data_IF_452756228492
#
_entry.id   IF_452756228492
#
_cell.length_a   1.000
_cell.length_b   1.000
_cell.length_c   1.000
_cell.angle_alpha   90.00
_cell.angle_beta   90.00
_cell.angle_gamma   90.00
#
_symmetry.space_group_name_H-M   'P 1'
#
loop_
_entity.id
_entity.type
_entity.pdbx_description
1 polymer ?
#
# COMPACT_ATOMS: atom_id res chain seq x y z
N UNK A 1 -26.43 -15.31 3.01
CA UNK A 1 -25.65 -15.98 2.10
C UNK A 1 -25.96 -17.12 1.50
N UNK A 2 -26.14 -16.94 -0.12
CA UNK A 2 -26.34 -18.65 -0.87
C UNK A 2 -24.77 -18.93 -1.19
N UNK A 3 -24.55 -19.52 -0.38
CA UNK A 3 -22.97 -20.59 -0.82
C UNK A 3 -23.50 -21.70 -1.98
N UNK A 4 -22.52 -21.32 -2.86
CA UNK A 4 -22.86 -22.78 -4.30
C UNK A 4 -21.77 -23.31 -4.58
N UNK A 5 -21.83 -24.87 -4.45
CA UNK A 5 -21.18 -25.95 -4.69
C UNK A 5 -20.71 -25.69 -6.33
N UNK A 6 -19.01 -26.15 -6.16
CA UNK A 6 -18.65 -26.40 -7.41
C UNK A 6 -19.48 -27.49 -8.65
N UNK A 7 -19.93 -28.08 -7.88
CA UNK A 7 -21.12 -29.39 -8.23
C UNK A 7 -22.35 -29.32 -8.32
N UNK A 8 -22.60 -27.58 -8.20
CA UNK A 8 -24.22 -27.51 -8.41
C UNK A 8 -24.80 -27.64 -9.66
N UNK A 9 -25.57 -29.22 -9.86
CA UNK A 9 -26.90 -28.91 -10.87
C UNK A 9 -27.50 -27.93 -10.59
N UNK A 10 -27.84 -26.93 -10.81
CA UNK A 10 -29.22 -26.19 -10.75
C UNK A 10 -29.00 -25.37 -12.11
N UNK A 11 -29.03 -26.10 -13.07
CA UNK A 11 -28.59 -26.08 -14.51
C UNK A 11 -29.70 -27.57 -14.98
N UNK A 12 -29.85 -28.61 -13.90
CA UNK A 12 -30.85 -29.39 -14.49
C UNK A 12 -32.30 -29.39 -14.05
N UNK A 13 -33.26 -29.43 -14.03
CA UNK A 13 -34.81 -28.91 -13.54
C UNK A 13 -34.63 -30.23 -11.69
N UNK A 14 -34.36 -29.57 -11.13
CA UNK A 14 -34.60 -30.54 -9.88
C UNK A 14 -35.99 -30.19 -8.95
N UNK A 15 -37.01 -31.45 -8.87
CA UNK A 15 -37.39 -31.19 -7.74
C UNK A 15 -37.44 -30.28 -6.13
N UNK A 16 -36.63 -29.95 -6.06
CA UNK A 16 -35.91 -29.42 -5.06
C UNK A 16 -35.07 -28.03 -5.46
N UNK A 17 -35.97 -26.89 -4.23
CA UNK A 17 -35.23 -25.39 -4.53
C UNK A 17 -34.03 -25.62 -4.57
N UNK A 18 -32.89 -26.60 -3.85
CA UNK A 18 -31.82 -26.67 -3.53
C UNK A 18 -31.28 -28.01 -4.02
N UNK A 19 -29.85 -27.91 -4.53
CA UNK A 19 -29.31 -29.20 -5.05
C UNK A 19 -28.69 -29.79 -3.81
N UNK A 20 -28.63 -31.03 -3.73
CA UNK A 20 -27.64 -32.20 -2.63
C UNK A 20 -26.55 -31.97 -2.35
N UNK A 21 -25.85 -31.26 -3.06
CA UNK A 21 -24.26 -30.54 -2.94
C UNK A 21 -24.22 -29.45 -2.50
N UNK A 22 -25.11 -28.38 -2.67
CA UNK A 22 -25.49 -27.39 -1.80
C UNK A 22 -25.55 -27.00 -0.45
N UNK A 23 -26.56 -28.42 -0.25
CA UNK A 23 -27.16 -28.32 1.17
C UNK A 23 -26.58 -28.89 1.39
N UNK A 24 -25.31 -29.86 1.49
CA UNK A 24 -23.90 -30.33 2.31
C UNK A 24 -22.99 -29.15 2.60
N UNK A 25 -22.81 -28.20 1.53
CA UNK A 25 -22.14 -26.89 2.27
C UNK A 25 -22.75 -26.49 3.09
N UNK A 26 -24.09 -25.64 2.96
CA UNK A 26 -25.02 -25.19 3.93
C UNK A 26 -24.99 -25.90 5.14
N UNK A 27 -24.94 -27.07 5.22
CA UNK A 27 -25.20 -27.50 6.99
C UNK A 27 -23.72 -27.68 7.33
N UNK A 28 -23.03 -27.65 6.76
CA UNK A 28 -21.17 -27.33 7.39
C UNK A 28 -20.96 -25.88 7.66
N UNK A 29 -21.73 -25.31 7.15
CA UNK A 29 -21.47 -23.49 7.22
C UNK A 29 -22.55 -22.78 8.58
N UNK A 30 -23.42 -23.74 8.75
CA UNK A 30 -24.65 -23.16 9.94
C UNK A 30 -23.94 -24.46 10.89
N UNK A 31 -23.17 -25.80 11.00
CA UNK A 31 -22.52 -25.85 11.97
C UNK A 31 -21.58 -25.06 12.02
N UNK A 32 -20.91 -24.57 11.69
CA UNK A 32 -19.71 -23.55 12.07
C UNK A 32 -20.28 -22.47 12.92
N UNK A 33 -21.40 -22.07 12.33
CA UNK A 33 -22.02 -20.74 12.79
C UNK A 33 -22.59 -20.90 14.55
N UNK A 34 -22.91 -21.93 14.83
CA UNK A 34 -24.19 -22.64 16.17
C UNK A 34 -22.04 -22.46 17.37
N UNK A 35 -21.54 -23.10 16.51
CA UNK A 35 -19.76 -23.13 17.30
C UNK A 35 -19.20 -21.57 17.71
N UNK A 36 -20.01 -20.79 17.19
CA UNK A 36 -19.41 -19.68 17.38
C UNK A 36 -20.36 -18.41 18.24
N UNK A 37 -21.64 -18.74 18.58
CA UNK A 37 -22.65 -18.55 19.52
C UNK A 37 -22.44 -18.81 20.95
N UNK A 38 -21.60 -20.25 21.30
CA UNK A 38 -21.23 -20.14 22.87
C UNK A 38 -20.04 -19.31 22.60
N UNK A 39 -20.74 -18.06 23.47
CA UNK A 39 -19.71 -17.09 24.14
C UNK A 39 -18.60 -17.63 24.85
N UNK A 40 -17.57 -17.94 24.44
CA UNK A 40 -15.95 -18.20 25.19
C UNK A 40 -15.66 -17.03 25.73
N UNK A 41 -15.24 -16.98 27.02
CA UNK A 41 -14.93 -15.67 27.04
C UNK A 41 -13.99 -15.25 26.26
N UNK A 42 -14.01 -13.81 25.59
CA UNK A 42 -12.94 -13.74 24.98
C UNK A 42 -11.38 -13.43 25.68
N UNK A 43 -10.51 -14.08 24.66
CA UNK A 43 -9.44 -14.10 24.71
C UNK A 43 -9.16 -12.75 25.25
N UNK A 44 -8.05 -12.59 26.28
CA UNK A 44 -7.58 -11.36 26.50
C UNK A 44 -7.01 -10.14 25.72
N UNK A 45 -7.89 -9.56 24.92
CA UNK A 45 -7.35 -9.07 24.27
C UNK A 45 -5.66 -8.22 24.15
N UNK A 46 -5.10 -8.93 23.07
CA UNK A 46 -4.08 -9.11 22.73
C UNK A 46 -3.28 -7.77 22.76
N UNK A 47 -2.46 -7.21 23.88
CA UNK A 47 -2.15 -5.95 24.03
C UNK A 47 -2.15 -5.20 22.83
N UNK A 48 -2.44 -4.04 22.71
CA UNK A 48 -2.59 -3.53 21.00
C UNK A 48 -0.94 -2.79 21.25
N UNK A 49 -0.39 -3.12 20.37
CA UNK A 49 1.15 -2.98 20.13
C UNK A 49 1.38 -1.34 19.62
N UNK A 50 0.38 -0.61 19.53
CA UNK A 50 0.39 0.80 19.64
C UNK A 50 0.17 1.36 20.58
N UNK A 51 -0.30 0.47 21.67
CA UNK A 51 -0.65 2.01 23.10
C UNK A 51 0.50 2.49 23.26
N UNK A 52 0.50 3.88 23.40
CA UNK A 52 1.47 4.91 23.36
C UNK A 52 2.38 4.26 25.40
N UNK A 53 3.63 5.19 25.39
CA UNK A 53 4.62 4.63 25.97
C UNK A 53 3.81 5.21 27.73
N UNK A 54 3.14 6.01 28.04
CA UNK A 54 2.52 6.69 28.66
C UNK A 54 1.15 6.23 29.12
N UNK A 55 0.77 5.21 28.32
CA UNK A 55 -0.55 4.32 29.04
C UNK A 55 -0.18 2.66 29.50
N UNK A 56 1.35 3.00 29.62
CA UNK A 56 1.42 1.22 29.99
C UNK A 56 2.24 0.92 31.24
N UNK A 57 1.88 -0.02 31.84
CA UNK A 57 2.02 -0.22 33.53
C UNK A 57 3.86 -0.68 33.65
N UNK A 58 3.98 -0.29 34.89
CA UNK A 58 5.57 -0.38 35.07
C UNK A 58 6.45 -1.42 34.67
N UNK A 59 5.70 -2.88 34.72
CA UNK A 59 5.91 -4.07 34.46
C UNK A 59 6.35 -4.15 32.81
N UNK A 60 5.14 -4.04 31.91
CA UNK A 60 5.06 -3.97 30.69
C UNK A 60 5.89 -3.49 29.98
N UNK A 61 6.54 -1.99 30.44
CA UNK A 61 7.28 -0.52 30.53
C UNK A 61 8.42 -1.65 30.24
N UNK A 62 8.87 -2.20 31.46
CA UNK A 62 10.23 -2.75 31.30
C UNK A 62 10.76 -3.68 30.80
N UNK A 63 9.57 -4.92 30.51
CA UNK A 63 9.55 -6.01 29.18
C UNK A 63 9.89 -5.32 27.54
N UNK A 64 8.94 -4.44 27.29
CA UNK A 64 9.41 -3.34 25.88
C UNK A 64 10.39 -2.75 25.72
N UNK A 65 11.05 -2.09 26.78
CA UNK A 65 12.40 -1.32 26.75
C UNK A 65 13.55 -2.56 26.86
N UNK A 66 13.46 -3.81 27.29
CA UNK A 66 14.45 -5.14 26.98
C UNK A 66 14.28 -5.58 25.82
N UNK A 67 13.03 -5.79 24.90
CA UNK A 67 12.78 -5.84 23.89
C UNK A 67 13.55 -5.05 22.57
N UNK A 68 13.10 -4.15 23.34
CA UNK A 68 14.06 -2.84 22.00
C UNK A 68 15.78 -3.09 22.14
N UNK A 69 15.80 -3.04 23.51
CA UNK A 69 17.18 -3.06 23.38
C UNK A 69 18.20 -4.34 23.07
N UNK A 70 17.69 -5.53 22.95
CA UNK A 70 17.74 -6.91 22.11
C UNK A 70 17.74 -6.50 20.61
N UNK A 71 16.55 -5.78 20.55
CA UNK A 71 16.88 -5.12 18.68
C UNK A 71 17.85 -4.65 18.60
N UNK A 72 17.59 -3.37 19.28
CA UNK A 72 19.36 -2.15 18.83
C UNK A 72 20.13 -3.14 18.31
N UNK A 73 20.83 -4.11 19.66
CA UNK A 73 21.64 -4.85 19.41
C UNK A 73 22.02 -5.80 18.74
N UNK A 74 20.74 -6.74 17.83
CA UNK A 74 20.71 -7.16 16.83
C UNK A 74 20.82 -6.55 15.63
N UNK A 75 20.30 -5.22 15.42
CA UNK A 75 20.11 -4.24 14.15
C UNK A 75 21.64 -3.93 14.26
N UNK A 76 22.77 -3.74 15.13
CA UNK A 76 24.12 -2.99 15.62
C UNK A 76 25.04 -4.22 14.21
N UNK A 77 24.65 -5.59 15.32
CA UNK A 77 25.29 -6.39 14.78
C UNK A 77 25.20 -7.36 13.28
N UNK A 78 23.46 -6.68 12.65
CA UNK A 78 23.64 -7.18 11.65
C UNK A 78 24.10 -6.49 10.24
N UNK A 79 23.94 -4.80 11.00
CA UNK A 79 24.97 -3.26 10.09
C UNK A 79 25.98 -3.92 9.85
N UNK A 80 26.61 -3.80 10.97
CA UNK A 80 28.46 -4.31 10.44
C UNK A 80 28.65 -5.50 9.94
N UNK A 81 28.06 -6.60 9.90
CA UNK A 81 27.87 -7.88 9.13
C UNK A 81 27.76 -7.15 7.27
N UNK A 82 26.96 -6.78 7.53
CA UNK A 82 26.41 -6.05 5.98
C UNK A 82 27.14 -4.79 5.75
N UNK A 83 28.21 -4.25 6.34
CA UNK A 83 29.00 -3.49 5.85
C UNK A 83 30.51 -4.01 5.32
N UNK A 84 30.63 -5.46 6.07
CA UNK A 84 31.42 -6.23 5.86
C UNK A 84 31.63 -6.70 4.49
N UNK A 85 30.38 -7.14 3.90
CA UNK A 85 30.37 -8.11 3.25
C UNK A 85 29.84 -7.19 2.00
N UNK A 86 29.41 -6.24 2.46
CA UNK A 86 29.35 -4.76 0.93
C UNK A 86 31.11 -4.52 0.86
N UNK A 87 31.91 -4.41 1.43
CA UNK A 87 33.43 -4.22 1.59
C UNK A 87 34.54 -5.20 1.00
N UNK A 88 33.80 -6.56 1.46
CA UNK A 88 34.38 -7.75 0.47
C UNK A 88 33.47 -8.28 -1.10
N UNK A 89 32.47 -7.91 -0.96
CA UNK A 89 31.71 -7.92 -2.60
C UNK A 89 32.40 -6.72 -3.41
N UNK A 90 32.40 -5.45 -2.87
CA UNK A 90 33.12 -4.22 -3.46
C UNK A 90 34.51 -4.98 -4.05
N UNK A 91 35.29 -5.63 -3.37
CA UNK A 91 36.88 -5.89 -3.37
C UNK A 91 37.00 -7.13 -4.56
N UNK A 92 35.83 -7.81 -4.38
CA UNK A 92 35.52 -9.08 -5.43
C UNK A 92 34.95 -8.51 -6.66
N UNK A 93 34.17 -7.77 -7.02
CA UNK A 93 33.68 -7.76 -7.89
C UNK A 93 33.24 -6.21 -8.46
N UNK A 94 33.97 -5.33 -7.79
CA UNK A 94 33.79 -3.91 -8.25
C UNK A 94 35.14 -3.51 -9.52
N UNK A 95 34.54 -2.69 -10.42
CA UNK A 95 35.09 -2.02 -11.38
C UNK A 95 35.04 -0.83 -11.02
N UNK A 96 36.34 0.12 -11.58
CA UNK A 96 36.50 1.36 -10.79
C UNK A 96 35.48 1.96 -12.31
N UNK A 97 34.78 2.47 -11.91
CA UNK A 97 34.04 3.65 -12.91
C UNK A 97 34.95 4.93 -13.30
N UNK A 98 35.51 4.96 -14.25
CA UNK A 98 36.24 6.17 -14.49
C UNK A 98 35.76 7.62 -14.51
N UNK A 99 36.33 8.45 -14.52
CA UNK A 99 35.62 9.99 -14.91
C UNK A 99 34.87 10.38 -15.95
N UNK A 100 35.54 9.70 -16.63
CA UNK A 100 35.24 9.32 -18.17
C UNK A 100 33.99 8.79 -18.32
N UNK A 101 33.31 7.84 -17.73
CA UNK A 101 32.36 7.25 -18.06
C UNK A 101 31.23 8.32 -16.92
N UNK A 102 31.25 8.75 -16.44
CA UNK A 102 30.32 10.08 -16.09
C UNK A 102 30.04 10.97 -17.64
N UNK A 103 31.53 11.43 -17.63
CA UNK A 103 31.05 12.42 -19.26
C UNK A 103 30.56 11.78 -20.27
N UNK A 104 30.99 10.58 -20.49
CA UNK A 104 30.37 9.56 -21.21
C UNK A 104 28.76 9.19 -21.64
N UNK A 105 28.13 9.35 -19.96
CA UNK A 105 26.77 8.91 -19.59
C UNK A 105 26.42 10.45 -20.20
N UNK A 106 27.17 11.98 -19.96
CA UNK A 106 26.37 12.89 -20.11
C UNK A 106 26.10 13.37 -21.28
N UNK A 107 27.12 12.62 -22.65
CA UNK A 107 27.50 12.66 -23.80
C UNK A 107 26.31 11.64 -24.40
N UNK A 108 26.53 10.55 -23.72
CA UNK A 108 24.83 9.86 -24.50
C UNK A 108 23.91 10.30 -24.13
N UNK A 109 23.89 10.98 -23.02
CA UNK A 109 21.96 11.63 -23.23
C UNK A 109 22.38 12.88 -23.70
N UNK A 110 23.03 13.72 -24.54
CA UNK A 110 23.01 14.28 -25.77
C UNK A 110 23.01 14.37 -26.57
N UNK A 111 23.44 12.91 -26.91
CA UNK A 111 23.54 12.34 -28.30
C UNK A 111 22.09 11.48 -28.57
N UNK A 112 21.36 10.61 -27.64
CA UNK A 112 20.53 10.62 -27.81
C UNK A 112 19.03 11.25 -27.93
N UNK A 113 19.24 12.77 -27.72
CA UNK A 113 18.42 13.92 -27.54
C UNK A 113 18.28 13.84 -29.49
N UNK A 114 18.85 13.28 -30.50
CA UNK A 114 18.96 13.58 -31.92
C UNK A 114 18.19 12.22 -32.13
N UNK A 115 18.32 11.09 -31.46
CA UNK A 115 17.43 9.76 -32.11
C UNK A 115 16.02 10.27 -31.61
N UNK A 116 15.10 10.46 -31.85
CA UNK A 116 13.25 10.49 -31.47
C UNK A 116 13.21 9.11 -31.17
N UNK A 117 13.49 7.92 -30.92
CA UNK A 117 12.79 6.77 -30.95
C UNK A 117 12.80 6.06 -29.60
N UNK A 118 13.49 6.87 -28.35
CA UNK A 118 13.66 6.28 -27.02
C UNK A 118 12.87 7.41 -26.68
N UNK A 119 11.12 6.71 -26.16
CA UNK A 119 10.20 7.06 -25.16
C UNK A 119 10.65 8.05 -24.71
N UNK A 120 9.62 9.39 -24.67
CA UNK A 120 9.74 10.56 -23.96
C UNK A 120 9.99 10.44 -22.21
N UNK A 121 9.46 9.37 -21.90
CA UNK A 121 9.65 9.35 -20.16
C UNK A 121 11.45 9.31 -19.86
N UNK A 122 12.04 8.43 -20.42
CA UNK A 122 13.71 8.12 -20.66
C UNK A 122 14.19 9.47 -20.61
N UNK A 123 13.91 10.30 -21.92
CA UNK A 123 14.74 11.56 -22.03
C UNK A 123 14.36 12.10 -20.37
N UNK A 124 13.07 12.65 -20.06
CA UNK A 124 12.28 13.45 -19.43
C UNK A 124 13.14 12.71 -17.77
N UNK A 125 13.53 11.78 -17.52
CA UNK A 125 14.62 10.94 -16.47
C UNK A 125 15.52 11.47 -16.50
N UNK A 126 16.51 11.37 -17.36
CA UNK A 126 18.01 11.69 -17.98
C UNK A 126 17.82 13.31 -17.73
N UNK A 127 17.21 13.93 -18.30
CA UNK A 127 17.53 15.38 -17.98
C UNK A 127 16.97 16.06 -17.03
N UNK A 128 16.13 15.25 -16.08
CA UNK A 128 15.96 15.11 -14.57
C UNK A 128 16.90 15.32 -13.58
N UNK A 129 17.76 14.24 -13.76
CA UNK A 129 19.02 13.87 -13.26
C UNK A 129 20.01 14.27 -13.35
N UNK A 130 20.33 14.99 -14.56
CA UNK A 130 21.30 15.67 -14.52
C UNK A 130 20.84 16.96 -14.61
N UNK A 131 19.86 17.65 -13.97
CA UNK A 131 19.77 18.67 -13.37
C UNK A 131 19.61 18.43 -12.03
N UNK A 132 19.34 17.26 -11.60
CA UNK A 132 18.97 17.11 -10.22
C UNK A 132 21.17 16.93 -9.17
N UNK A 133 21.82 16.72 -10.28
CA UNK A 133 23.35 16.32 -10.27
C UNK A 133 23.90 17.89 -10.38
N UNK A 134 23.51 18.60 -11.22
CA UNK A 134 23.82 20.17 -11.04
C UNK A 134 23.61 21.10 -10.28
N UNK A 135 22.85 21.10 -9.40
CA UNK A 135 22.02 21.79 -8.34
C UNK A 135 22.62 21.41 -6.96
N UNK A 136 23.21 22.09 -6.44
CA UNK A 136 24.08 22.41 -5.60
C UNK A 136 23.55 21.98 -4.26
N UNK A 137 21.58 22.77 -3.96
CA UNK A 137 20.97 22.24 -2.86
C UNK A 137 20.01 21.92 -3.60
N UNK A 138 19.58 20.49 -3.27
CA UNK A 138 18.68 19.68 -3.88
C UNK A 138 17.01 19.90 -3.63
N UNK A 139 17.21 20.87 -2.21
CA UNK A 139 15.97 21.06 -1.60
C UNK A 139 14.67 21.87 -2.49
N UNK A 140 15.24 22.79 -3.43
CA UNK A 140 14.52 23.63 -4.75
C UNK A 140 14.44 23.18 -5.75
N UNK A 141 14.62 21.85 -6.12
CA UNK A 141 14.59 21.25 -7.39
C UNK A 141 12.80 21.10 -7.95
N UNK A 142 12.33 21.73 -9.26
CA UNK A 142 10.78 21.29 -9.39
C UNK A 142 11.52 20.17 -10.56
N UNK A 143 10.73 19.12 -9.95
CA UNK A 143 10.36 18.17 -10.58
C UNK A 143 9.31 17.84 -11.65
N UNK A 144 9.68 17.27 -12.71
CA UNK A 144 8.16 17.09 -13.77
C UNK A 144 7.19 16.01 -13.43
N UNK A 145 6.05 16.69 -13.70
CA UNK A 145 5.30 15.33 -13.43
C UNK A 145 4.92 14.32 -13.61
N UNK A 146 5.84 13.77 -14.65
CA UNK A 146 6.02 12.41 -15.11
C UNK A 146 7.01 11.85 -14.36
N UNK A 147 8.16 12.67 -13.56
CA UNK A 147 8.87 11.95 -12.52
C UNK A 147 8.48 11.71 -11.21
N UNK A 148 7.32 12.62 -10.75
CA UNK A 148 6.74 12.79 -9.60
C UNK A 148 5.59 11.18 -9.53
N UNK A 149 4.75 10.98 -10.93
CA UNK A 149 4.41 9.87 -10.63
C UNK A 149 4.80 8.47 -10.53
N UNK A 150 5.93 8.73 -11.79
CA UNK A 150 7.24 7.35 -11.41
C UNK A 150 7.58 7.64 -9.99
N UNK A 151 8.23 8.11 -9.20
CA UNK A 151 8.25 7.82 -7.78
C UNK A 151 7.25 7.31 -7.14
N UNK A 152 5.74 8.13 -7.11
CA UNK A 152 4.68 7.33 -6.23
C UNK A 152 4.40 5.88 -6.90
N UNK A 153 4.85 5.67 -7.96
CA UNK A 153 4.57 4.27 -8.67
C UNK A 153 5.59 3.44 -7.46
N UNK A 154 6.84 3.96 -8.09
CA UNK A 154 8.02 3.08 -7.36
C UNK A 154 7.24 2.69 -5.44
N UNK A 155 7.13 4.37 -4.59
CA UNK A 155 6.59 4.27 -3.58
C UNK A 155 5.58 3.00 -3.30
N UNK A 156 4.48 3.02 -4.09
CA UNK A 156 2.92 2.56 -3.60
C UNK A 156 3.85 0.77 -4.18
N UNK A 157 4.98 0.30 -4.71
CA UNK A 157 5.72 -0.81 -4.69
C UNK A 157 6.17 -1.49 -3.51
N UNK A 158 6.35 -0.32 -3.48
CA UNK A 158 7.83 -0.68 -2.37
C UNK A 158 8.76 0.60 -1.43
N UNK A 159 7.83 0.98 -0.26
CA UNK A 159 8.24 2.21 0.20
C UNK A 159 9.71 2.29 0.67
N UNK A 160 10.78 0.86 1.49
CA UNK A 160 11.85 0.39 1.90
C UNK A 160 12.49 0.50 0.57
N UNK A 161 12.46 0.00 -0.59
CA UNK A 161 13.04 -0.02 -1.92
C UNK A 161 13.08 1.85 -2.30
N UNK A 162 12.38 2.57 -2.55
CA UNK A 162 11.89 3.72 -2.55
C UNK A 162 12.77 4.94 -1.91
N UNK A 163 12.90 4.37 -0.09
CA UNK A 163 13.89 5.06 0.54
C UNK A 163 15.47 4.82 0.33
N UNK A 164 15.51 3.43 0.28
CA UNK A 164 16.82 2.81 -0.30
C UNK A 164 17.38 3.45 -1.91
N UNK A 165 16.46 3.42 -2.75
CA UNK A 165 17.14 4.45 -3.99
C UNK A 165 17.47 5.98 -3.58
N UNK A 166 16.09 6.05 -2.73
CA UNK A 166 16.47 7.54 -2.64
C UNK A 166 17.91 7.82 -1.90
N UNK A 167 18.60 7.25 -0.79
CA UNK A 167 19.61 7.33 -0.02
C UNK A 167 20.76 7.02 -0.82
N UNK A 168 20.79 5.63 -1.39
CA UNK A 168 21.79 5.64 -2.36
C UNK A 168 22.87 6.41 -3.10
N UNK A 169 22.29 7.50 -3.37
CA UNK A 169 22.88 9.02 -4.23
C UNK A 169 23.04 8.44 -5.41
N UNK A 170 22.31 7.13 -6.30
CA UNK A 170 22.90 7.14 -7.23
C UNK A 170 21.29 7.22 -8.11
N UNK A 171 20.45 7.54 -7.79
CA UNK A 171 19.28 7.96 -8.94
C UNK A 171 19.00 8.90 -7.85
N UNK A 172 18.43 10.68 -8.04
CA UNK A 172 17.88 12.14 -7.55
C UNK A 172 16.16 11.40 -7.99
N UNK A 173 16.02 11.17 -6.48
CA UNK A 173 14.51 11.27 -6.45
C UNK A 173 13.91 12.29 -5.66
N UNK A 174 12.43 12.56 -5.55
CA UNK A 174 11.94 13.49 -4.90
C UNK A 174 11.60 13.32 -3.90
N UNK A 175 11.84 14.29 -3.02
CA UNK A 175 11.55 14.11 -1.04
C UNK A 175 10.81 13.43 -0.76
N UNK A 176 10.37 12.57 0.22
CA UNK A 176 9.42 12.07 0.82
C UNK A 176 7.88 13.00 1.05
N UNK A 177 8.30 14.22 1.72
CA UNK A 177 7.20 15.46 1.90
C UNK A 177 6.87 16.03 0.82
N UNK A 178 7.51 15.55 -0.31
CA UNK A 178 7.39 16.56 -1.78
C UNK A 178 6.19 15.44 -2.23
N UNK A 179 6.16 14.06 -1.94
CA UNK A 179 5.62 12.92 -2.79
C UNK A 179 4.67 12.79 -1.73
N UNK A 180 4.59 12.85 -0.36
CA UNK A 180 3.47 13.40 0.55
C UNK A 180 2.23 14.48 -0.06
N UNK A 181 2.75 15.43 -0.27
CA UNK A 181 1.90 16.68 -0.53
C UNK A 181 1.00 16.23 -2.00
N UNK A 182 1.69 15.36 -3.59
CA UNK A 182 1.40 14.90 -4.35
C UNK A 182 -0.06 13.54 -4.18
N UNK A 183 0.61 12.68 -2.97
CA UNK A 183 -0.23 11.44 -2.79
C UNK A 183 -1.75 12.23 -2.35
N UNK A 184 -1.50 12.93 -1.26
CA UNK A 184 -2.87 13.85 -0.40
C UNK A 184 -3.40 14.83 -1.64
N UNK A 185 -2.87 15.25 -2.68
CA UNK A 185 -3.67 16.32 -3.55
C UNK A 185 -5.16 15.91 -3.98
N UNK A 186 -5.54 14.70 -3.39
CA UNK A 186 -7.22 14.39 -3.93
C UNK A 186 -7.20 14.09 -2.77
N UNK A 187 -8.90 15.04 -1.99
CA UNK A 187 -9.31 14.46 -1.06
C UNK A 187 -10.49 13.02 -1.52
N UNK A 188 -9.91 12.09 -0.80
CA UNK A 188 -10.95 10.75 -1.27
C UNK A 188 -12.10 11.16 0.35
N UNK A 189 -13.06 10.89 -0.11
CA UNK A 189 -14.29 11.34 0.86
C UNK A 189 -15.19 9.98 0.61
N UNK A 190 -16.16 9.83 1.64
CA UNK A 190 -17.27 8.44 1.33
C UNK A 190 -18.41 8.47 0.31
N UNK A 191 -18.63 7.57 0.06
CA UNK A 191 -19.44 7.02 -1.17
C UNK A 191 -18.94 7.00 -2.50
N UNK A 192 -19.29 7.68 -3.45
CA UNK A 192 -18.91 7.55 -5.12
C UNK A 192 -18.36 8.98 -5.44
N UNK A 193 -17.01 8.72 -5.83
CA UNK A 193 -15.99 10.01 -6.70
C UNK A 193 -16.44 9.85 -8.23
N UNK A 194 -17.05 11.43 -8.58
CA UNK A 194 -17.59 11.61 -10.46
C UNK A 194 -16.34 11.70 -10.86
N UNK A 195 -15.20 12.45 -10.22
CA UNK A 195 -13.85 12.43 -11.07
C UNK A 195 -13.54 11.08 -11.43
N UNK A 196 -13.13 10.04 -10.52
CA UNK A 196 -12.71 8.67 -10.62
C UNK A 196 -14.23 8.24 -11.96
N UNK A 197 -14.93 8.00 -11.99
CA UNK A 197 -15.71 7.66 -12.76
C UNK A 197 -15.55 8.62 -14.10
N UNK A 198 -15.71 9.61 -14.31
CA UNK A 198 -15.50 10.18 -15.41
C UNK A 198 -14.32 9.80 -16.01
N UNK A 199 -13.14 9.36 -15.26
CA UNK A 199 -11.38 9.62 -15.99
C UNK A 199 -11.29 7.69 -16.68
N UNK A 200 -12.87 6.92 -15.37
CA UNK A 200 -12.69 5.87 -15.93
C UNK A 200 -13.36 5.94 -17.41
N UNK A 201 -14.86 6.39 -17.34
CA UNK A 201 -15.73 6.61 -19.02
C UNK A 201 -14.03 6.86 -19.95
N UNK A 202 -13.50 7.85 -19.53
CA UNK A 202 -12.99 8.63 -20.68
C UNK A 202 -12.06 7.05 -21.44
N UNK A 203 -11.14 6.48 -20.39
CA UNK A 203 -10.32 5.55 -20.80
C UNK A 203 -11.41 4.29 -21.45
N UNK A 204 -12.71 4.12 -21.26
CA UNK A 204 -13.70 3.09 -21.56
C UNK A 204 -14.16 3.94 -23.11
N UNK A 205 -14.55 4.69 -23.24
CA UNK A 205 -14.69 5.49 -24.39
C UNK A 205 -13.54 5.43 -25.36
N UNK A 206 -12.26 5.45 -24.91
CA UNK A 206 -11.42 5.16 -25.93
C UNK A 206 -10.69 4.30 -26.30
N UNK A 207 -11.43 2.88 -25.82
CA UNK A 207 -11.88 1.27 -26.16
C UNK A 207 -12.03 1.03 -27.76
N UNK A 208 -10.84 0.78 -28.76
CA UNK A 208 -11.51 0.70 -30.25
C UNK A 208 -13.02 -0.33 -30.17
N UNK A 209 -12.83 -1.20 -29.33
CA UNK A 209 -13.40 -2.56 -29.48
C UNK A 209 -15.07 -2.15 -28.72
N UNK A 210 -16.10 -2.73 -29.27
CA UNK A 210 -17.46 -2.81 -28.71
C UNK A 210 -17.49 -3.95 -27.20
N UNK A 211 -16.66 -4.92 -27.55
CA UNK A 211 -16.73 -5.85 -26.15
C UNK A 211 -16.03 -5.08 -25.24
N UNK A 212 -14.77 -4.23 -25.51
CA UNK A 212 -13.97 -3.52 -24.23
C UNK A 212 -14.90 -2.95 -23.54
N UNK A 213 -16.12 -2.95 -23.50
CA UNK A 213 -16.68 -1.79 -23.16
C UNK A 213 -17.89 -2.43 -22.05
N UNK A 214 -17.96 -4.09 -21.97
CA UNK A 214 -18.50 -5.01 -20.82
C UNK A 214 -17.82 -5.06 -19.97
N UNK A 215 -18.01 -3.71 -18.38
CA UNK A 215 -17.43 -3.99 -17.46
C UNK A 215 -18.57 -4.49 -16.39
N UNK A 216 -17.66 -5.44 -15.52
CA UNK A 216 -18.65 -5.92 -14.34
C UNK A 216 -17.91 -5.40 -12.76
N UNK A 217 -18.74 -4.60 -12.25
CA UNK A 217 -18.67 -4.34 -10.50
C UNK A 217 -18.84 -5.48 -9.68
N UNK A 218 -18.10 -5.32 -9.01
CA UNK A 218 -17.63 -6.68 -7.91
C UNK A 218 -17.45 -5.75 -6.83
N UNK A 219 -18.16 -6.06 -5.42
CA UNK A 219 -17.66 -5.54 -4.37
C UNK A 219 -17.78 -6.37 -3.28
N UNK A 220 -16.90 -6.71 -1.90
CA UNK A 220 -16.91 -7.40 -1.13
C UNK A 220 -16.96 -7.00 0.03
N UNK A 221 -17.03 -6.66 1.55
CA UNK A 221 -17.31 -6.33 2.73
C UNK A 221 -15.81 -6.57 3.36
N UNK A 222 -15.07 -5.49 3.63
CA UNK A 222 -14.04 -5.68 4.28
C UNK A 222 -14.46 -5.72 5.93
N UNK A 223 -13.49 -6.43 7.42
CA UNK A 223 -13.57 -5.73 8.11
C UNK A 223 -12.58 -5.77 8.80
N UNK A 224 -12.82 -4.02 8.92
CA UNK A 224 -11.73 -3.30 9.84
C UNK A 224 -11.86 -3.24 11.02
N UNK A 225 -10.73 -2.51 12.04
CA UNK A 225 -10.92 -2.80 13.47
C UNK A 225 -11.70 -1.43 13.81
N UNK A 226 -12.60 -1.18 14.69
CA UNK A 226 -13.44 -0.59 15.70
C UNK A 226 -12.26 -0.06 16.09
N UNK A 227 -12.02 1.74 15.56
CA UNK A 227 -11.29 2.78 15.95
C UNK A 227 -11.73 3.95 15.86
N UNK A 228 -11.15 5.13 16.68
CA UNK A 228 -12.03 6.53 15.86
C UNK A 228 -10.62 6.82 16.25
N UNK A 229 -10.52 7.80 14.65
CA UNK A 229 -9.22 8.24 13.95
C UNK A 229 -9.49 9.69 13.67
N UNK A 230 -8.79 10.66 13.75
CA UNK A 230 -9.45 12.07 13.66
C UNK A 230 -8.01 12.34 12.77
N UNK A 231 -8.24 12.80 11.88
CA UNK A 231 -8.31 13.24 10.04
C UNK A 231 -7.58 14.71 10.92
N UNK A 232 -5.76 14.99 10.21
CA UNK A 232 -5.11 15.73 10.47
C UNK A 232 -5.66 16.98 9.98
N UNK A 233 -5.99 17.17 9.11
CA UNK A 233 -6.37 18.16 7.78
C UNK A 233 -7.66 18.95 7.96
N UNK A 234 -8.76 18.29 8.30
CA UNK A 234 -10.17 18.66 8.37
C UNK A 234 -10.12 19.14 10.10
N UNK A 235 -9.21 17.98 10.95
CA UNK A 235 -9.86 18.33 12.35
C UNK A 235 -10.96 17.21 12.44
N UNK A 236 -11.72 16.60 11.59
CA UNK A 236 -12.84 15.33 11.57
C UNK A 236 -12.22 14.07 12.24
N UNK A 237 -13.34 13.88 13.13
CA UNK A 237 -13.59 12.06 13.99
C UNK A 237 -14.29 11.40 13.08
N UNK A 238 -13.38 10.26 12.67
CA UNK A 238 -13.70 9.54 11.75
C UNK A 238 -13.98 8.01 12.50
N UNK A 239 -15.19 7.26 12.70
CA UNK A 239 -15.24 6.44 13.99
C UNK A 239 -15.73 5.43 12.45
N UNK A 240 -15.09 4.22 12.81
CA UNK A 240 -15.60 2.70 11.96
C UNK A 240 -16.44 2.03 12.87
N UNK A 241 -17.31 2.14 13.12
CA UNK A 241 -18.11 1.21 13.47
C UNK A 241 -18.77 -0.18 12.81
N UNK A 242 -19.01 -1.45 13.41
CA UNK A 242 -19.67 -2.66 12.72
C UNK A 242 -21.19 -2.16 12.71
N UNK A 243 -21.74 -2.34 11.23
CA UNK A 243 -22.97 -1.76 10.88
C UNK A 243 -24.18 -2.54 11.11
N UNK A 244 -24.02 -3.84 11.54
CA UNK A 244 -24.66 -4.82 12.56
C UNK A 244 -24.68 -4.33 14.14
N UNK A 245 -23.74 -3.84 14.43
CA UNK A 245 -23.56 -3.62 15.70
C UNK A 245 -24.29 -2.27 16.55
N UNK A 246 -24.57 -1.48 15.85
CA UNK A 246 -25.01 -0.25 16.08
C UNK A 246 -26.55 -0.21 16.33
N UNK A 247 -26.90 -1.24 15.17
CA UNK A 247 -28.53 -1.75 15.38
C UNK A 247 -28.44 -2.09 17.03
N UNK A 248 -27.73 -2.76 17.93
CA UNK A 248 -28.14 -3.48 18.44
C UNK A 248 -27.64 -2.73 19.90
N UNK A 249 -26.63 -2.13 19.59
CA UNK A 249 -26.36 -0.69 20.49
C UNK A 249 -27.95 0.16 20.72
N UNK A 250 -28.08 0.58 19.53
CA UNK A 250 -29.51 1.28 20.04
C UNK A 250 -30.70 0.85 20.14
N UNK A 251 -30.98 -0.56 19.99
CA UNK A 251 -31.64 -1.27 20.95
C UNK A 251 -31.45 -1.68 22.56
N UNK A 252 -30.27 -1.32 22.79
CA UNK A 252 -30.10 -1.83 24.46
C UNK A 252 -30.11 -0.14 24.83
N UNK A 253 -29.29 0.37 24.06
CA UNK A 253 -29.32 2.08 24.55
C UNK A 253 -31.36 2.41 24.58
N UNK A 254 -32.02 1.89 23.95
CA UNK A 254 -33.53 2.09 24.67
C UNK A 254 -33.85 1.31 25.54
N UNK A 255 -33.63 0.44 26.04
CA UNK A 255 -34.12 -0.55 26.85
C UNK A 255 -33.58 -0.18 28.39
N UNK A 256 -32.50 1.24 28.42
CA UNK A 256 -32.31 1.72 29.61
C UNK A 256 -33.36 2.93 29.65
#
# INVERSE_FOLDING_TARGET
MTCRSHSCSYAVPQLHRKCKSCNKIQKRFSSRAVLKTAFSPSKPKTPNKYKPYQSLITPEKKKRVELYQKQIKNLRRDKSRLEELIVKKVAEESVLVDEDFDKDLTSWIQEADQDNKVLDFHKIFLQQQLQASNLKDKRGMRWHPLMIRFALLVKSISDSAYSAMAQSGFIHLPYQTTLYDYAHAMDIHEGCHPDIIEDVAKVVNACKHPYQKHHVLSFDVVTVSQNLVTRKDSGEVIGYCKLDAVKSDILELEKN
#
